data_IF_460249617216
#
_entry.id   IF_460249617216
#
_cell.length_a   1.000
_cell.length_b   1.000
_cell.length_c   1.000
_cell.angle_alpha   90.00
_cell.angle_beta   90.00
_cell.angle_gamma   90.00
#
_symmetry.space_group_name_H-M   'P 1'
#
loop_
_entity.id
_entity.type
_entity.pdbx_description
1 polymer ?
#
# COMPACT_ATOMS: atom_id res chain seq x y z
N UNK A 1 -18.74 -20.68 23.91
CA UNK A 1 -18.71 -18.61 23.57
C UNK A 1 -18.01 -18.76 25.49
N UNK A 2 -16.96 -18.77 25.69
CA UNK A 2 -15.98 -18.71 27.22
C UNK A 2 -15.41 -17.63 26.94
N UNK A 3 -16.02 -16.81 28.38
CA UNK A 3 -15.34 -15.54 28.59
C UNK A 3 -13.83 -15.71 29.35
N UNK A 4 -13.66 -16.49 30.09
CA UNK A 4 -12.52 -16.73 30.53
C UNK A 4 -11.40 -17.11 29.61
N UNK A 5 -12.03 -18.17 28.60
CA UNK A 5 -10.92 -18.32 27.05
C UNK A 5 -10.68 -17.15 26.54
N UNK A 6 -11.39 -16.33 25.88
CA UNK A 6 -11.28 -15.34 25.05
C UNK A 6 -10.21 -13.97 25.83
N UNK A 7 -10.43 -13.72 27.18
CA UNK A 7 -9.72 -12.69 27.73
C UNK A 7 -8.32 -13.73 28.24
N UNK A 8 -8.07 -14.53 28.31
CA UNK A 8 -6.76 -15.62 28.25
C UNK A 8 -6.43 -15.03 26.49
N UNK A 9 -6.90 -15.43 25.58
CA UNK A 9 -6.20 -15.05 24.32
C UNK A 9 -5.86 -13.62 24.44
N UNK A 10 -7.13 -12.60 24.39
CA UNK A 10 -6.69 -11.11 24.31
C UNK A 10 -5.02 -11.38 24.90
N UNK A 11 -5.00 -11.28 26.25
CA UNK A 11 -3.60 -10.98 26.98
C UNK A 11 -2.43 -11.79 26.25
N UNK A 12 -2.59 -13.07 25.52
CA UNK A 12 -1.51 -13.64 24.95
C UNK A 12 -0.95 -13.04 23.86
N UNK A 13 -2.12 -12.54 23.12
CA UNK A 13 -2.45 -11.83 21.66
C UNK A 13 -1.80 -10.59 21.73
N UNK A 14 -1.75 -9.74 22.60
CA UNK A 14 -1.55 -8.21 23.34
C UNK A 14 -0.35 -8.15 23.40
N UNK A 15 0.16 -9.09 24.54
CA UNK A 15 1.98 -9.43 24.63
C UNK A 15 2.71 -9.91 22.96
N UNK A 16 1.85 -10.82 22.39
CA UNK A 16 2.83 -11.08 21.12
C UNK A 16 2.88 -10.20 20.35
N UNK A 17 1.81 -9.22 19.94
CA UNK A 17 1.44 -8.26 18.85
C UNK A 17 2.51 -6.72 19.04
N UNK A 18 2.47 -6.79 20.75
CA UNK A 18 3.38 -5.78 21.36
C UNK A 18 4.93 -6.01 21.22
N UNK A 19 5.31 -7.14 21.07
CA UNK A 19 6.92 -7.64 20.35
C UNK A 19 6.67 -7.24 19.15
N UNK A 20 6.08 -7.59 18.21
CA UNK A 20 6.22 -7.29 17.04
C UNK A 20 6.25 -5.56 16.81
N UNK A 21 5.43 -4.98 17.54
CA UNK A 21 5.56 -3.69 17.13
C UNK A 21 3.86 -2.93 17.35
N UNK A 22 3.27 -3.41 17.18
CA UNK A 22 1.98 -2.94 17.74
C UNK A 22 1.51 -2.46 18.81
N UNK A 23 0.68 -1.74 19.40
CA UNK A 23 0.15 -1.02 20.11
C UNK A 23 -0.99 -2.10 21.00
N UNK A 24 -1.22 -2.49 21.71
CA UNK A 24 -2.56 -3.45 22.12
C UNK A 24 -4.03 -2.44 21.90
N UNK A 25 -3.61 -1.53 22.48
CA UNK A 25 -4.91 -0.95 22.81
C UNK A 25 -5.73 -0.03 21.67
N UNK A 26 -5.16 -0.08 20.03
CA UNK A 26 -5.47 0.72 19.39
C UNK A 26 -5.94 -0.52 18.61
N UNK A 27 -5.94 -1.76 18.95
CA UNK A 27 -6.35 -3.08 18.44
C UNK A 27 -7.63 -3.58 18.81
N UNK A 28 -8.76 -3.76 18.24
CA UNK A 28 -10.63 -4.25 18.60
C UNK A 28 -10.31 -5.56 18.48
N UNK A 29 -10.38 -6.17 19.84
CA UNK A 29 -10.72 -7.26 20.16
C UNK A 29 -11.85 -8.44 20.08
N UNK A 30 -12.52 -9.04 18.75
CA UNK A 30 -13.80 -9.12 18.32
C UNK A 30 -13.99 -11.10 18.66
N UNK A 31 -14.92 -11.28 19.51
CA UNK A 31 -14.72 -12.46 19.58
C UNK A 31 -16.15 -13.05 18.43
N UNK A 32 -15.84 -13.70 17.97
CA UNK A 32 -16.81 -14.15 16.13
C UNK A 32 -17.09 -15.75 15.84
N UNK A 33 -17.97 -15.58 15.51
CA UNK A 33 -18.12 -17.07 14.82
C UNK A 33 -18.05 -16.94 13.07
N UNK A 34 -17.16 -17.21 12.24
CA UNK A 34 -17.01 -16.80 10.91
C UNK A 34 -18.22 -17.85 9.89
N UNK A 35 -18.18 -19.23 10.77
CA UNK A 35 -19.08 -19.91 10.51
C UNK A 35 -20.58 -19.91 10.80
N UNK A 36 -20.95 -19.34 12.12
CA UNK A 36 -22.38 -19.36 12.16
C UNK A 36 -23.08 -17.81 11.84
N UNK A 37 -22.28 -16.75 11.91
CA UNK A 37 -22.20 -15.39 11.43
C UNK A 37 -22.11 -13.98 13.43
N UNK A 38 -21.88 -15.06 13.89
CA UNK A 38 -21.96 -14.48 15.44
C UNK A 38 -21.15 -13.09 15.46
N UNK A 39 -21.80 -12.10 15.93
CA UNK A 39 -20.53 -10.80 15.77
C UNK A 39 -19.62 -10.35 14.52
N UNK A 40 -20.21 -10.74 13.05
CA UNK A 40 -19.94 -10.83 12.22
C UNK A 40 -20.58 -9.60 11.22
N UNK A 41 -21.77 -9.56 11.46
CA UNK A 41 -22.46 -8.11 10.88
C UNK A 41 -23.30 -7.54 12.03
N UNK A 42 -24.04 -8.44 12.81
CA UNK A 42 -24.61 -7.94 14.19
C UNK A 42 -24.25 -8.38 15.31
N UNK A 43 -24.70 -8.42 16.40
CA UNK A 43 -24.89 -8.66 17.46
C UNK A 43 -25.27 -10.50 18.00
N UNK A 44 -23.97 -11.02 18.59
CA UNK A 44 -24.81 -12.56 18.94
C UNK A 44 -25.18 -12.74 20.35
N UNK A 45 -26.63 -12.88 20.37
CA UNK A 45 -27.23 -13.81 21.30
C UNK A 45 -26.44 -14.59 22.32
N UNK A 46 -24.91 -15.09 21.67
CA UNK A 46 -24.61 -16.58 22.32
C UNK A 46 -23.62 -15.86 23.21
N UNK A 47 -23.23 -14.79 23.18
CA UNK A 47 -22.34 -13.90 23.95
C UNK A 47 -22.31 -12.70 25.19
N UNK A 48 -23.80 -13.09 26.00
CA UNK A 48 -24.40 -12.05 26.96
C UNK A 48 -23.16 -11.15 27.72
N UNK A 49 -22.13 -11.92 27.82
CA UNK A 49 -21.12 -11.89 28.73
C UNK A 49 -20.50 -10.05 27.71
N UNK A 50 -20.51 -10.60 26.44
CA UNK A 50 -19.62 -9.66 25.80
C UNK A 50 -20.35 -8.27 25.54
N UNK A 51 -19.38 -7.05 25.72
CA UNK A 51 -19.72 -5.64 25.70
C UNK A 51 -19.53 -4.71 24.82
N UNK A 52 -18.71 -5.32 23.65
CA UNK A 52 -17.78 -4.86 23.00
C UNK A 52 -16.95 -4.70 22.64
N UNK A 53 -16.04 -4.09 22.36
CA UNK A 53 -14.71 -4.03 21.97
C UNK A 53 -14.50 -2.69 21.85
N UNK A 54 -13.13 -2.39 22.05
CA UNK A 54 -13.09 -0.39 22.57
C UNK A 54 -11.34 -0.56 21.71
N UNK A 55 -11.08 0.45 21.26
CA UNK A 55 -9.92 1.11 20.74
C UNK A 55 -9.76 2.24 20.90
N UNK A 56 -7.90 2.74 21.28
CA UNK A 56 -7.80 3.79 20.98
C UNK A 56 -7.05 4.04 19.83
N UNK A 57 -7.45 5.62 19.04
CA UNK A 57 -7.22 6.03 18.16
C UNK A 57 -6.82 7.29 18.44
N UNK A 58 -6.16 8.32 17.50
CA UNK A 58 -5.96 9.55 17.21
C UNK A 58 -7.35 10.47 17.46
N UNK A 59 -7.72 10.50 17.06
CA UNK A 59 -9.42 11.40 17.27
C UNK A 59 -9.96 10.49 19.03
N UNK A 60 -9.58 9.50 19.48
CA UNK A 60 -9.87 9.63 21.02
C UNK A 60 -10.22 7.97 20.97
N UNK A 61 -11.22 7.55 22.44
CA UNK A 61 -11.56 6.38 22.23
C UNK A 61 -12.94 5.80 20.94
N UNK A 62 -12.70 4.82 20.27
CA UNK A 62 -13.93 4.25 19.37
C UNK A 62 -14.28 2.74 20.33
N UNK A 63 -15.43 2.19 20.25
CA UNK A 63 -16.10 1.53 20.35
C UNK A 63 -17.29 0.74 19.39
N UNK A 64 -17.35 -0.53 19.23
CA UNK A 64 -18.34 -1.24 18.69
C UNK A 64 -18.73 -2.78 19.15
N UNK A 65 -19.25 -3.25 18.97
CA UNK A 65 -19.64 -4.88 18.88
C UNK A 65 -19.14 -5.85 18.02
N UNK A 66 -19.68 -5.51 17.18
CA UNK A 66 -19.33 -6.62 15.82
C UNK A 66 -18.09 -6.11 14.79
N UNK A 67 -17.84 -7.16 13.86
CA UNK A 67 -16.62 -7.56 13.25
C UNK A 67 -16.35 -6.26 12.47
N UNK A 68 -17.66 -5.97 11.77
CA UNK A 68 -18.71 -5.24 10.42
C UNK A 68 -17.98 -3.58 11.44
N UNK A 69 -18.22 -3.24 12.56
CA UNK A 69 -18.46 -1.88 13.42
C UNK A 69 -16.78 -2.05 13.35
N UNK A 70 -15.52 -2.79 13.66
CA UNK A 70 -14.41 -2.52 13.74
C UNK A 70 -13.36 -2.22 12.77
N UNK A 71 -14.09 -2.88 11.36
CA UNK A 71 -13.78 -2.43 10.53
C UNK A 71 -13.72 -0.64 9.61
N UNK A 72 -15.28 -0.84 9.62
CA UNK A 72 -15.48 0.66 9.81
C UNK A 72 -15.24 1.84 10.59
N UNK A 73 -14.75 1.64 11.70
CA UNK A 73 -13.83 1.87 12.73
C UNK A 73 -12.38 2.75 12.16
N UNK A 74 -11.88 2.05 11.12
CA UNK A 74 -10.73 2.33 10.73
C UNK A 74 -10.19 3.26 10.04
N UNK A 75 -9.66 4.51 10.59
CA UNK A 75 -9.31 5.47 10.35
C UNK A 75 -8.61 5.49 8.93
N UNK A 76 -9.29 6.13 8.03
CA UNK A 76 -9.33 6.23 6.59
C UNK A 76 -7.75 6.38 6.57
N UNK A 77 -6.27 5.96 5.11
CA UNK A 77 -5.15 6.49 5.60
C UNK A 77 -4.99 7.96 4.83
N UNK A 78 -4.32 8.35 5.00
CA UNK A 78 -4.43 10.18 4.72
C UNK A 78 -3.54 9.79 3.39
N UNK A 79 -4.22 9.81 1.97
CA UNK A 79 -3.64 9.42 1.01
C UNK A 79 -2.75 11.00 0.25
N UNK A 80 -1.51 10.72 0.05
CA UNK A 80 0.08 11.73 -0.01
C UNK A 80 -0.36 12.27 -1.32
N UNK A 81 -1.47 12.90 -1.51
CA UNK A 81 -1.65 13.60 -2.72
C UNK A 81 -0.60 14.89 -2.70
N UNK A 82 -0.13 15.41 -1.43
CA UNK A 82 0.39 16.52 -1.50
C UNK A 82 1.73 16.50 -1.86
N UNK A 83 2.23 15.12 -1.96
CA UNK A 83 3.56 14.24 -1.97
C UNK A 83 4.28 14.68 -3.33
N UNK A 84 5.35 14.85 -3.98
CA UNK A 84 5.90 14.79 -5.22
C UNK A 84 5.15 13.52 -6.02
N UNK A 85 5.27 13.28 -7.12
CA UNK A 85 4.56 12.25 -7.77
C UNK A 85 6.00 11.13 -7.94
N UNK A 86 5.05 9.69 -7.45
CA UNK A 86 5.76 8.46 -7.92
C UNK A 86 5.08 7.54 -7.92
N UNK A 87 5.41 7.08 -9.38
CA UNK A 87 4.53 5.98 -9.75
C UNK A 87 5.31 4.62 -10.62
N UNK A 88 5.68 4.04 -9.40
CA UNK A 88 6.29 2.41 -9.95
C UNK A 88 5.57 2.19 -11.18
N UNK A 89 6.08 1.37 -12.14
CA UNK A 89 6.07 0.93 -12.93
C UNK A 89 5.83 -0.48 -13.04
N UNK A 90 4.36 -1.00 -13.46
CA UNK A 90 4.12 -2.81 -13.44
C UNK A 90 4.78 -3.10 -14.53
N UNK A 91 3.89 -2.77 -15.48
CA UNK A 91 4.17 -2.82 -17.08
C UNK A 91 4.13 -1.44 -18.34
N UNK A 92 4.77 -1.98 -19.86
CA UNK A 92 4.91 -0.90 -20.60
C UNK A 92 4.56 -1.77 -21.71
N UNK A 93 3.15 -1.10 -22.62
CA UNK A 93 2.62 -1.58 -23.48
C UNK A 93 3.23 -0.41 -24.53
N UNK A 94 2.75 -1.11 -25.73
CA UNK A 94 2.95 -0.36 -26.99
C UNK A 94 1.22 -0.74 -27.78
N UNK A 95 0.72 0.42 -28.08
CA UNK A 95 -1.07 0.57 -27.93
C UNK A 95 -0.39 0.64 -29.73
N UNK A 96 -1.46 0.01 -31.02
CA UNK A 96 -1.19 0.50 -31.95
C UNK A 96 -1.95 2.07 -32.27
N UNK A 97 -1.60 2.70 -33.05
CA UNK A 97 -2.24 4.65 -32.94
C UNK A 97 -2.37 5.30 -31.42
N UNK A 98 -1.70 4.43 -30.83
CA UNK A 98 -1.79 5.16 -29.25
C UNK A 98 -0.63 5.90 -28.95
N UNK A 99 0.19 4.91 -28.92
CA UNK A 99 2.04 4.55 -28.56
C UNK A 99 2.32 4.04 -27.50
N UNK A 100 3.36 4.06 -26.61
CA UNK A 100 3.49 3.69 -25.51
C UNK A 100 2.78 4.16 -24.40
N UNK A 101 2.13 3.20 -23.62
CA UNK A 101 1.32 3.43 -22.32
C UNK A 101 2.19 2.63 -21.35
N UNK A 102 2.56 3.41 -20.22
CA UNK A 102 3.49 2.63 -19.02
C UNK A 102 2.12 2.19 -18.12
N UNK A 103 1.68 1.64 -17.30
CA UNK A 103 0.23 0.92 -16.49
C UNK A 103 1.79 0.71 -15.09
N UNK A 104 0.89 1.25 -13.73
CA UNK A 104 1.25 1.05 -12.53
C UNK A 104 0.57 1.92 -11.33
N UNK A 105 0.77 1.50 -10.02
CA UNK A 105 -0.10 2.11 -9.14
C UNK A 105 0.86 3.70 -9.01
N UNK A 106 -0.26 4.87 -8.63
CA UNK A 106 0.45 6.17 -8.15
C UNK A 106 0.26 5.47 -6.64
N UNK A 107 1.90 6.07 -5.94
CA UNK A 107 1.74 5.68 -4.60
C UNK A 107 1.80 7.36 -3.94
N UNK A 108 2.44 8.25 -4.61
CA UNK A 108 2.34 9.50 -3.79
C UNK A 108 2.29 10.78 -4.99
N UNK A 109 1.93 11.64 -4.55
CA UNK A 109 1.33 12.68 -5.43
C UNK A 109 0.32 12.51 -6.59
N UNK A 110 0.37 13.47 -7.70
CA UNK A 110 -0.94 13.44 -8.39
C UNK A 110 -0.58 13.35 -9.84
N UNK A 111 -0.76 12.43 -10.78
CA UNK A 111 -0.80 12.16 -12.39
C UNK A 111 -1.72 12.74 -13.69
N UNK A 112 -1.77 13.80 -14.06
CA UNK A 112 -2.61 14.32 -14.84
C UNK A 112 -1.96 14.54 -16.14
N UNK A 113 -3.27 14.62 -17.35
CA UNK A 113 -2.52 15.31 -19.13
C UNK A 113 -2.29 16.48 -18.80
N UNK A 114 -0.75 16.41 -19.69
CA UNK A 114 -0.15 17.48 -20.06
C UNK A 114 1.16 18.31 -18.69
N UNK A 115 1.38 17.01 -17.77
CA UNK A 115 2.28 16.84 -17.41
C UNK A 115 3.62 16.53 -17.71
N UNK A 116 4.69 17.13 -17.61
CA UNK A 116 5.45 16.70 -18.07
C UNK A 116 6.50 15.35 -16.86
N UNK A 117 6.92 14.32 -17.06
CA UNK A 117 7.48 13.13 -16.15
C UNK A 117 8.78 12.98 -16.55
N UNK A 118 9.77 12.33 -15.41
CA UNK A 118 10.71 11.53 -15.60
C UNK A 118 10.74 10.52 -14.75
N UNK A 119 11.43 9.35 -15.85
CA UNK A 119 11.62 7.98 -15.23
C UNK A 119 12.62 8.12 -15.03
N UNK A 120 12.62 7.68 -13.40
CA UNK A 120 14.32 6.99 -13.01
C UNK A 120 14.24 5.73 -13.63
N UNK A 121 15.65 4.46 -13.20
CA UNK A 121 16.94 5.57 -13.56
C UNK A 121 17.29 5.89 -15.02
N UNK A 122 16.14 6.11 -16.14
CA UNK A 122 16.87 6.13 -17.47
C UNK A 122 17.42 7.45 -17.89
N UNK A 123 16.42 8.34 -16.92
CA UNK A 123 16.43 9.79 -16.94
C UNK A 123 15.44 10.19 -18.24
N UNK A 124 14.90 9.58 -18.90
CA UNK A 124 14.15 10.12 -19.65
C UNK A 124 12.84 11.06 -19.12
N UNK A 125 12.55 11.88 -20.30
CA UNK A 125 11.83 12.75 -19.68
C UNK A 125 10.52 12.83 -20.86
N UNK A 126 9.43 13.07 -20.42
CA UNK A 126 8.55 13.26 -21.87
C UNK A 126 6.79 13.59 -21.03
N UNK A 127 6.05 14.29 -21.84
CA UNK A 127 4.76 14.87 -21.76
C UNK A 127 3.91 13.54 -21.35
N UNK A 128 2.94 13.65 -20.22
CA UNK A 128 1.15 12.88 -20.41
C UNK A 128 0.53 13.11 -21.34
N UNK A 129 -0.22 12.56 -22.37
CA UNK A 129 -0.76 12.94 -23.35
C UNK A 129 -2.39 12.38 -22.88
N UNK A 130 -2.76 11.02 -21.83
CA UNK A 130 -4.17 10.75 -21.35
C UNK A 130 -3.78 10.35 -19.92
N UNK A 131 -4.14 9.86 -19.05
CA UNK A 131 -4.29 9.18 -18.08
C UNK A 131 -6.03 8.45 -18.37
N UNK A 132 -5.61 7.29 -17.95
CA UNK A 132 -6.62 6.12 -17.95
C UNK A 132 -7.21 5.00 -17.10
N UNK A 133 -8.30 4.65 -16.47
CA UNK A 133 -8.33 3.73 -15.32
C UNK A 133 -9.63 2.48 -15.94
N UNK A 134 -9.55 1.57 -16.05
CA UNK A 134 -10.65 1.16 -16.33
C UNK A 134 -11.27 1.40 -17.60
N UNK A 135 -10.49 1.77 -18.73
CA UNK A 135 -10.89 2.36 -19.77
C UNK A 135 -11.65 3.25 -19.94
N UNK A 136 -11.39 4.14 -18.85
CA UNK A 136 -12.40 5.51 -18.42
C UNK A 136 -11.19 6.37 -18.61
N UNK A 137 -11.53 8.01 -19.15
CA UNK A 137 -10.19 8.71 -19.25
C UNK A 137 -10.54 9.54 -17.71
N UNK A 138 -9.66 9.86 -17.09
CA UNK A 138 -9.62 10.24 -15.84
C UNK A 138 -8.81 12.06 -16.36
N UNK A 139 -9.37 12.48 -15.58
CA UNK A 139 -8.61 13.91 -15.30
C UNK A 139 -7.27 14.08 -15.09
N UNK A 140 -7.12 12.85 -13.47
CA UNK A 140 -6.29 12.80 -12.45
C UNK A 140 -6.27 11.12 -12.19
N UNK A 141 -4.92 10.85 -11.61
CA UNK A 141 -5.12 9.58 -11.00
C UNK A 141 -3.81 9.83 -9.77
N UNK A 142 -4.96 10.03 -8.79
CA UNK A 142 -4.45 9.89 -7.29
C UNK A 142 -3.82 9.11 -6.74
N UNK A 143 -3.16 9.20 -5.75
CA UNK A 143 -2.69 8.02 -4.46
C UNK A 143 -3.36 6.82 -4.40
N UNK A 144 -2.83 5.38 -4.53
CA UNK A 144 -3.97 4.27 -4.71
C UNK A 144 -4.53 3.84 -6.50
N UNK A 145 -4.90 4.52 -7.00
CA UNK A 145 -5.44 4.26 -8.71
C UNK A 145 -4.02 3.19 -9.30
N UNK A 146 -4.41 2.50 -9.80
CA UNK A 146 -3.83 2.16 -10.99
C UNK A 146 -4.06 2.78 -12.48
N UNK A 147 -3.33 2.82 -12.59
CA UNK A 147 -3.31 3.89 -14.12
C UNK A 147 -2.72 3.59 -15.24
N UNK A 148 -3.00 3.40 -16.21
CA UNK A 148 -2.41 3.50 -17.98
C UNK A 148 -2.10 4.84 -18.42
N UNK A 149 -1.25 5.31 -18.81
CA UNK A 149 -1.30 6.43 -19.17
C UNK A 149 -0.13 6.90 -20.35
N UNK A 150 -1.01 7.97 -21.51
CA UNK A 150 0.09 7.62 -22.87
C UNK A 150 1.17 8.90 -22.67
N UNK A 151 2.34 8.67 -23.36
CA UNK A 151 3.20 9.40 -23.17
C UNK A 151 4.05 9.19 -24.57
N UNK A 152 4.48 10.45 -25.27
CA UNK A 152 4.94 10.77 -26.61
C UNK A 152 6.18 10.83 -26.91
N UNK A 153 6.64 9.87 -27.67
CA UNK A 153 8.42 10.31 -28.28
C UNK A 153 9.46 9.36 -26.76
N UNK A 154 8.78 8.17 -26.10
CA UNK A 154 9.29 7.12 -25.63
C UNK A 154 9.01 5.70 -26.20
N UNK A 155 10.23 5.14 -26.58
CA UNK A 155 9.69 3.33 -27.13
C UNK A 155 9.70 2.70 -25.65
N UNK A 156 8.59 1.50 -25.97
CA UNK A 156 8.64 0.61 -25.22
C UNK A 156 9.94 0.39 -24.69
N UNK A 157 11.02 0.33 -25.12
CA UNK A 157 12.67 -0.20 -24.91
C UNK A 157 13.11 0.73 -24.09
N UNK A 158 12.69 2.13 -23.49
CA UNK A 158 13.33 3.35 -23.08
C UNK A 158 13.28 2.83 -21.61
N UNK A 159 12.28 2.32 -21.14
CA UNK A 159 11.55 2.31 -19.79
C UNK A 159 11.21 0.72 -20.00
N UNK A 160 11.13 0.45 -18.40
CA UNK A 160 10.01 -0.75 -18.02
C UNK A 160 9.87 -1.13 -16.69
N UNK A 161 8.81 -2.22 -16.56
CA UNK A 161 9.09 -2.64 -14.67
C UNK A 161 10.05 -2.29 -14.39
N UNK A 162 9.55 -1.96 -12.97
CA UNK A 162 10.73 -1.52 -11.72
C UNK A 162 11.10 0.41 -12.38
N UNK A 163 10.85 0.67 -13.16
CA UNK A 163 11.18 2.34 -13.13
C UNK A 163 9.89 2.70 -12.64
N UNK A 164 10.45 4.19 -12.20
CA UNK A 164 9.40 4.73 -11.40
C UNK A 164 9.56 6.18 -12.35
N UNK A 165 7.94 7.02 -12.50
CA UNK A 165 7.77 8.05 -13.02
C UNK A 165 7.15 9.06 -11.92
N UNK A 166 8.13 10.49 -12.19
CA UNK A 166 7.84 11.03 -11.60
C UNK A 166 7.44 12.78 -11.88
N UNK A 167 7.15 13.41 -11.19
CA UNK A 167 6.80 14.78 -12.03
C UNK A 167 8.60 15.76 -12.57
N UNK A 168 8.98 15.82 -13.34
CA UNK A 168 9.96 16.20 -13.76
C UNK A 168 10.27 17.73 -12.92
N UNK A 169 9.12 18.41 -12.55
CA UNK A 169 9.27 19.94 -12.14
C UNK A 169 9.06 19.95 -10.26
N UNK A 170 8.53 18.46 -10.05
CA UNK A 170 8.99 18.71 -8.47
C UNK A 170 9.68 17.12 -7.61
N UNK A 171 10.53 17.34 -7.69
CA UNK A 171 11.66 16.54 -6.75
C UNK A 171 11.89 15.26 -8.02
N UNK A 172 12.12 15.12 -8.99
CA UNK A 172 11.97 14.23 -9.88
C UNK A 172 13.09 13.24 -9.33
N UNK A 173 12.68 11.32 -9.45
CA UNK A 173 13.09 10.63 -9.31
C UNK A 173 14.45 10.40 -9.47
N UNK A 174 15.30 9.72 -9.30
CA UNK A 174 16.67 9.35 -9.23
C UNK A 174 17.26 8.03 -9.53
N UNK A 175 18.20 7.39 -10.00
CA UNK A 175 18.82 6.31 -9.59
C UNK A 175 19.67 6.74 -8.02
N UNK A 176 19.60 5.57 -7.93
CA UNK A 176 19.97 5.28 -6.42
C UNK A 176 21.51 4.18 -6.36
N UNK A 177 22.49 5.27 -6.42
CA UNK A 177 24.09 4.69 -6.27
C UNK A 177 24.23 3.75 -5.24
N UNK A 178 23.72 4.31 -3.88
CA UNK A 178 23.36 2.57 -2.92
C UNK A 178 22.71 3.47 -1.74
N UNK A 179 22.13 2.88 -0.82
CA UNK A 179 21.62 3.40 0.29
C UNK A 179 21.81 2.39 1.19
N UNK A 180 21.39 3.42 2.36
CA UNK A 180 21.40 1.96 3.75
C UNK A 180 19.87 1.83 4.49
N UNK A 181 19.68 0.47 4.54
CA UNK A 181 18.36 0.18 4.49
C UNK A 181 18.35 -0.24 6.47
N UNK A 182 17.48 -0.05 7.43
CA UNK A 182 17.74 -0.85 8.50
C UNK A 182 17.51 -2.57 8.35
N UNK A 183 17.74 -3.62 7.99
CA UNK A 183 16.45 -5.10 7.74
C UNK A 183 16.45 -5.97 9.32
N UNK A 184 15.76 -6.48 9.01
CA UNK A 184 15.19 -7.36 10.04
C UNK A 184 15.56 -8.59 9.09
N UNK A 185 16.39 -9.70 10.00
CA UNK A 185 16.88 -10.65 9.19
C UNK A 185 15.59 -12.23 9.44
N UNK A 186 14.95 -12.84 8.86
CA UNK A 186 13.91 -13.54 9.13
C UNK A 186 14.68 -14.76 9.45
N UNK A 187 14.32 -15.84 9.56
CA UNK A 187 14.90 -17.39 9.67
C UNK A 187 14.99 -18.02 8.49
N UNK A 188 16.75 -18.12 8.47
CA UNK A 188 17.15 -18.72 7.51
C UNK A 188 18.65 -19.79 8.03
N UNK A 189 18.57 -20.60 6.94
CA UNK A 189 19.93 -21.48 7.46
C UNK A 189 20.88 -21.21 7.48
N UNK A 190 21.64 -20.35 6.89
CA UNK A 190 23.15 -19.52 6.66
C UNK A 190 22.76 -18.27 7.00
N UNK A 191 24.37 -18.12 7.35
CA UNK A 191 24.96 -16.47 7.57
C UNK A 191 24.95 -15.60 6.36
N UNK A 192 24.79 -14.55 7.15
CA UNK A 192 24.80 -13.59 5.96
C UNK A 192 26.54 -12.49 6.68
N UNK A 193 27.11 -12.74 5.22
CA UNK A 193 28.26 -11.45 5.91
C UNK A 193 28.31 -10.08 4.12
N UNK A 194 29.46 -9.87 4.80
CA UNK A 194 29.75 -8.17 3.73
C UNK A 194 29.83 -8.67 2.25
N UNK A 195 29.25 -8.15 1.49
CA UNK A 195 29.55 -8.54 0.10
C UNK A 195 28.18 -9.72 -0.24
N UNK A 196 27.24 -10.49 0.69
CA UNK A 196 26.43 -11.04 0.58
C UNK A 196 25.64 -10.42 -0.89
N UNK A 197 24.95 -10.56 -1.86
CA UNK A 197 24.36 -10.04 -3.02
C UNK A 197 23.40 -10.63 -3.03
N UNK A 198 22.21 -10.82 -2.31
CA UNK A 198 20.67 -11.37 -2.69
C UNK A 198 19.61 -10.79 -3.37
N UNK A 199 19.38 -10.80 -4.31
CA UNK A 199 18.57 -9.90 -5.26
C UNK A 199 17.11 -9.00 -3.98
N UNK A 200 16.90 -7.95 -4.31
CA UNK A 200 15.77 -6.82 -3.61
C UNK A 200 14.64 -6.52 -4.45
N UNK A 201 13.43 -7.01 -3.73
CA UNK A 201 12.27 -7.00 -4.27
C UNK A 201 12.00 -5.47 -3.90
N UNK A 202 11.80 -4.37 -4.27
CA UNK A 202 11.73 -2.92 -3.96
C UNK A 202 10.41 -2.41 -5.01
N UNK A 203 9.31 -1.81 -4.33
CA UNK A 203 8.41 -1.38 -5.01
C UNK A 203 7.72 -2.53 -6.16
N UNK A 204 7.72 -2.39 -7.62
CA UNK A 204 8.23 -3.00 -8.82
C UNK A 204 9.34 -3.52 -9.27
N UNK A 205 10.69 -3.18 -8.49
CA UNK A 205 11.45 -3.59 -9.19
C UNK A 205 11.89 -4.88 -8.48
N UNK A 206 12.71 -5.78 -9.04
CA UNK A 206 13.43 -7.10 -8.94
C UNK A 206 15.24 -6.52 -9.35
N UNK A 207 16.06 -6.73 -8.80
CA UNK A 207 17.45 -6.65 -8.99
C UNK A 207 18.02 -7.06 -7.98
#
# INVERSE_FOLDING_TARGET
>A
WSEDRFNEIIKETSTFIKKVGYNPKAVAFVPISGWHGDNMLEESSNMTWYKGWTKETKGGVVKGKTLLDAIDAIEPPVRPSDKPLRLPLQDVYKIGGIGTVPVGRVETGVIKAGMVVTFAPTNVTTEVKSVEMHHEQLEQGVPGDNVGFNVKNVSVKDIRRGNVASDSKNDPAKEAASFTAQVIILNHPGQIGAGYAPVLDCHTAHI
#
